data_IF_114845399605
#
_entry.id   IF_114845399605
#
_cell.length_a   1.000
_cell.length_b   1.000
_cell.length_c   1.000
_cell.angle_alpha   90.00
_cell.angle_beta   90.00
_cell.angle_gamma   90.00
#
_symmetry.space_group_name_H-M   'P 1'
#
loop_
_entity.id
_entity.type
_entity.pdbx_description
1 polymer ?
#
# COMPACT_ATOMS: atom_id res chain seq x y z
N UNK A 1 18.96 29.64 -33.53
CA UNK A 1 17.50 29.67 -32.96
C UNK A 1 17.24 28.93 -32.21
N UNK A 2 16.29 28.83 -30.82
CA UNK A 2 15.99 27.81 -29.92
C UNK A 2 14.75 27.25 -30.82
N UNK A 3 15.37 25.91 -31.14
CA UNK A 3 14.30 24.64 -31.37
C UNK A 3 12.26 24.59 -30.85
N UNK A 4 11.38 25.40 -31.76
CA UNK A 4 10.41 25.33 -30.85
C UNK A 4 9.82 24.33 -30.47
N UNK A 5 8.77 23.52 -30.07
CA UNK A 5 8.17 22.33 -30.05
C UNK A 5 6.64 23.00 -29.52
N UNK A 6 5.70 22.00 -30.61
CA UNK A 6 4.11 21.67 -29.80
C UNK A 6 3.70 20.57 -29.02
N UNK A 7 2.95 21.43 -27.78
CA UNK A 7 2.34 19.49 -26.90
C UNK A 7 1.27 20.45 -26.93
N UNK A 8 0.44 18.86 -27.03
CA UNK A 8 -0.56 18.81 -26.65
C UNK A 8 -1.35 18.05 -25.52
N UNK A 9 -2.04 17.85 -24.29
CA UNK A 9 -2.29 16.95 -23.76
C UNK A 9 -2.49 15.30 -23.85
N UNK A 10 -3.16 15.15 -24.37
CA UNK A 10 -3.53 13.64 -24.95
C UNK A 10 -4.13 13.56 -26.50
N UNK A 11 -3.57 13.02 -27.24
CA UNK A 11 -4.03 12.73 -29.07
C UNK A 11 -3.74 11.19 -28.74
N UNK A 12 -4.26 10.38 -30.25
CA UNK A 12 -4.61 9.25 -30.34
C UNK A 12 -3.38 9.26 -32.13
N UNK A 13 -4.26 10.43 -32.86
CA UNK A 13 -3.41 10.60 -34.28
C UNK A 13 -3.22 11.90 -34.08
N UNK A 14 -2.41 11.98 -35.43
CA UNK A 14 -1.94 13.43 -35.52
C UNK A 14 -1.03 14.05 -36.98
N UNK A 15 -1.55 15.08 -37.34
CA UNK A 15 -1.17 15.39 -38.51
C UNK A 15 -0.72 17.01 -38.38
N UNK A 16 0.66 17.84 -38.74
CA UNK A 16 0.63 19.27 -38.50
C UNK A 16 1.18 19.64 -39.98
N UNK A 17 0.84 21.10 -40.27
CA UNK A 17 1.27 21.49 -41.71
C UNK A 17 2.01 23.00 -40.68
N UNK A 18 2.99 23.78 -41.17
CA UNK A 18 3.19 24.75 -40.76
C UNK A 18 3.52 25.88 -42.09
N UNK A 19 2.69 27.17 -41.88
CA UNK A 19 3.06 27.69 -43.02
C UNK A 19 3.84 28.90 -42.83
N UNK A 20 5.00 29.09 -43.38
CA UNK A 20 5.56 30.60 -43.06
C UNK A 20 6.12 31.13 -44.72
N UNK A 21 7.12 31.98 -44.82
CA UNK A 21 7.27 32.78 -45.62
C UNK A 21 8.48 32.22 -46.39
N UNK A 22 8.91 31.03 -46.50
CA UNK A 22 9.66 29.94 -47.01
C UNK A 22 9.00 28.87 -47.49
N UNK A 23 7.45 28.99 -47.15
CA UNK A 23 6.50 27.87 -47.73
C UNK A 23 6.08 27.42 -46.73
N UNK A 24 5.33 26.00 -46.92
CA UNK A 24 4.61 25.05 -46.49
C UNK A 24 5.82 23.32 -46.06
N UNK A 25 5.93 22.98 -44.26
CA UNK A 25 6.70 22.37 -43.96
C UNK A 25 5.75 21.50 -43.50
N UNK A 26 5.33 20.01 -44.69
CA UNK A 26 4.63 18.75 -44.05
C UNK A 26 5.11 17.46 -43.32
N UNK A 27 4.31 17.75 -41.81
CA UNK A 27 5.45 16.74 -40.69
C UNK A 27 4.57 15.23 -41.53
N UNK A 28 4.82 14.17 -41.23
CA UNK A 28 3.96 12.92 -41.29
C UNK A 28 3.09 12.57 -40.41
N UNK A 29 2.33 12.33 -40.83
CA UNK A 29 0.70 11.83 -39.90
C UNK A 29 1.52 10.54 -39.04
N UNK A 30 0.75 10.41 -37.82
CA UNK A 30 0.91 9.98 -36.43
C UNK A 30 -0.52 8.85 -36.28
N UNK A 31 -0.23 7.84 -36.17
CA UNK A 31 -1.16 6.85 -34.97
C UNK A 31 -0.59 6.09 -34.04
N UNK A 32 -1.12 6.44 -32.51
CA UNK A 32 -0.68 5.92 -31.62
C UNK A 32 -0.72 3.98 -31.94
N UNK A 33 0.45 3.33 -31.35
CA UNK A 33 -0.16 1.90 -31.44
C UNK A 33 0.55 1.32 -32.98
N UNK A 34 0.30 2.01 -34.21
CA UNK A 34 0.86 1.91 -35.02
C UNK A 34 2.46 2.14 -35.62
N UNK A 35 2.40 3.41 -35.20
CA UNK A 35 3.86 4.00 -35.79
C UNK A 35 5.02 4.60 -34.63
N UNK A 36 6.07 4.21 -34.34
CA UNK A 36 7.12 4.32 -33.46
C UNK A 36 6.41 5.45 -32.43
N UNK A 37 6.80 5.16 -31.42
CA UNK A 37 6.45 6.21 -30.66
C UNK A 37 7.46 7.70 -30.24
N UNK A 38 8.79 7.59 -30.56
CA UNK A 38 9.32 8.68 -30.95
C UNK A 38 9.79 8.81 -32.51
N UNK A 39 10.33 9.31 -33.21
CA UNK A 39 11.15 9.51 -34.13
C UNK A 39 12.08 11.29 -34.16
N UNK A 40 12.72 11.27 -35.44
CA UNK A 40 13.53 12.75 -35.77
C UNK A 40 12.26 13.98 -35.70
N UNK A 41 12.64 15.15 -34.51
CA UNK A 41 11.88 16.30 -34.00
C UNK A 41 10.38 15.63 -34.08
N UNK A 42 9.95 14.47 -33.50
CA UNK A 42 8.80 13.99 -32.44
C UNK A 42 8.87 13.16 -31.52
N UNK A 43 8.06 13.63 -30.50
CA UNK A 43 7.92 12.41 -29.48
C UNK A 43 6.41 12.40 -29.49
N UNK A 44 6.03 11.43 -29.55
CA UNK A 44 4.25 11.19 -29.73
C UNK A 44 3.75 11.81 -30.44
N UNK A 45 2.65 12.87 -30.07
CA UNK A 45 2.00 14.06 -30.16
C UNK A 45 2.26 15.00 -30.36
N UNK A 46 3.90 15.32 -29.83
CA UNK A 46 4.82 16.37 -29.78
C UNK A 46 5.21 16.37 -30.96
N UNK A 47 5.76 17.60 -31.61
CA UNK A 47 6.05 17.77 -32.79
C UNK A 47 7.25 19.27 -32.47
N UNK A 48 8.87 19.04 -32.94
CA UNK A 48 9.28 19.76 -33.36
C UNK A 48 9.09 20.72 -34.99
N UNK A 49 8.43 21.74 -34.57
CA UNK A 49 8.53 23.07 -35.44
C UNK A 49 8.98 24.06 -35.91
N UNK A 50 9.22 23.93 -37.57
CA UNK A 50 9.84 25.04 -37.68
C UNK A 50 9.37 26.35 -37.79
N UNK A 51 10.12 27.41 -37.62
CA UNK A 51 9.12 29.00 -36.86
C UNK A 51 10.48 29.49 -37.00
N UNK A 52 10.30 30.39 -38.44
CA UNK A 52 11.31 31.15 -38.69
C UNK A 52 11.12 32.84 -37.56
N UNK A 53 12.35 33.48 -37.33
CA UNK A 53 12.62 34.19 -36.68
C UNK A 53 12.11 35.78 -37.29
N UNK A 54 11.09 36.51 -36.63
CA UNK A 54 10.85 38.34 -37.33
C UNK A 54 9.11 37.87 -38.13
N UNK A 55 8.76 36.16 -38.34
CA UNK A 55 7.75 36.19 -39.36
C UNK A 55 6.62 34.86 -38.32
N UNK A 56 5.48 35.28 -38.98
CA UNK A 56 4.60 34.93 -38.64
C UNK A 56 4.30 33.28 -39.24
N UNK A 57 3.96 32.69 -38.43
CA UNK A 57 4.17 30.89 -38.87
C UNK A 57 2.53 30.75 -38.38
N UNK A 58 1.60 29.90 -39.62
CA UNK A 58 0.32 29.71 -39.78
C UNK A 58 0.35 28.10 -39.06
N UNK A 59 -0.14 27.52 -37.90
CA UNK A 59 0.09 25.87 -37.25
C UNK A 59 -1.49 25.34 -37.79
N UNK A 60 -1.32 24.61 -38.76
CA UNK A 60 -2.49 23.40 -39.34
C UNK A 60 -2.71 22.77 -38.03
N UNK A 61 -3.02 21.96 -37.26
CA UNK A 61 -2.81 20.79 -36.91
C UNK A 61 -4.17 20.13 -36.55
N UNK A 62 -4.03 18.76 -37.08
CA UNK A 62 -5.42 17.79 -37.46
C UNK A 62 -4.77 16.58 -36.38
N UNK A 63 -5.93 16.70 -35.15
CA UNK A 63 -5.90 15.70 -34.64
C UNK A 63 -6.95 14.92 -34.71
N UNK A 64 -6.99 13.23 -34.20
CA UNK A 64 -8.20 13.10 -33.67
C UNK A 64 -7.85 12.10 -32.31
N UNK A 65 -9.02 11.35 -31.70
CA UNK A 65 -9.05 10.80 -30.27
C UNK A 65 -10.42 9.91 -31.03
N UNK A 66 -9.83 8.65 -30.87
CA UNK A 66 -11.23 7.60 -31.48
C UNK A 66 -10.84 6.23 -30.84
N UNK A 67 -11.12 5.68 -29.46
CA UNK A 67 -12.22 6.53 -28.69
C UNK A 67 -11.74 8.23 -28.05
N UNK A 68 -12.61 8.95 -27.90
CA UNK A 68 -12.46 9.79 -27.01
C UNK A 68 -12.15 10.05 -25.85
N UNK A 69 -11.22 10.79 -25.69
CA UNK A 69 -10.56 10.77 -24.28
C UNK A 69 -11.52 11.18 -22.98
N UNK A 70 -12.28 11.04 -22.36
CA UNK A 70 -13.23 11.25 -21.05
C UNK A 70 -12.30 12.10 -19.97
N UNK A 71 -11.01 11.77 -19.76
CA UNK A 71 -9.93 12.66 -18.44
C UNK A 71 -9.72 13.95 -19.18
N UNK A 72 -9.25 14.22 -20.25
CA UNK A 72 -8.65 15.55 -20.96
C UNK A 72 -9.08 16.45 -21.63
N UNK A 73 -10.98 16.28 -21.73
CA UNK A 73 -11.15 17.10 -22.69
C UNK A 73 -12.40 17.98 -21.91
N UNK A 74 -12.86 19.04 -22.99
CA UNK A 74 -13.41 20.17 -22.78
C UNK A 74 -14.97 20.50 -23.36
N UNK A 75 -15.41 21.08 -22.93
CA UNK A 75 -16.73 21.43 -23.82
C UNK A 75 -16.61 21.69 -25.05
N UNK A 76 -15.57 22.13 -25.75
CA UNK A 76 -15.02 22.58 -26.75
C UNK A 76 -14.04 21.79 -27.28
N UNK A 77 -13.89 20.54 -27.13
CA UNK A 77 -12.73 19.99 -27.56
C UNK A 77 -11.89 19.35 -26.56
N UNK A 78 -10.58 18.63 -26.84
CA UNK A 78 -8.84 18.82 -26.14
C UNK A 78 -8.60 20.10 -25.90
N UNK A 79 -8.33 20.33 -24.28
CA UNK A 79 -8.30 21.70 -23.44
C UNK A 79 -7.01 22.23 -24.08
N UNK A 80 -6.29 21.42 -24.05
CA UNK A 80 -4.25 22.55 -24.25
C UNK A 80 -3.50 21.88 -25.79
N UNK A 81 -3.24 23.28 -25.94
CA UNK A 81 -2.16 23.06 -27.16
C UNK A 81 -1.06 24.13 -26.25
N UNK A 82 0.66 24.02 -26.36
CA UNK A 82 1.38 24.66 -25.92
C UNK A 82 2.69 24.89 -26.91
N UNK A 83 3.14 26.31 -26.58
CA UNK A 83 4.26 26.06 -27.25
C UNK A 83 5.34 26.36 -26.27
N UNK A 84 6.92 25.66 -26.71
CA UNK A 84 7.98 25.70 -25.75
C UNK A 84 8.94 25.54 -26.14
N UNK A 85 10.19 25.44 -25.29
CA UNK A 85 11.66 24.88 -26.38
C UNK A 85 11.58 23.87 -26.26
N UNK A 86 11.75 23.03 -27.56
CA UNK A 86 11.88 21.22 -27.81
C UNK A 86 12.11 20.67 -27.09
N UNK A 87 13.35 20.53 -26.66
CA UNK A 87 14.27 20.02 -25.25
C UNK A 87 13.52 19.99 -24.20
N UNK A 88 12.91 20.91 -23.56
CA UNK A 88 12.12 20.92 -22.67
C UNK A 88 10.29 20.19 -22.82
N UNK A 89 10.66 20.15 -23.96
CA UNK A 89 8.99 19.20 -23.99
C UNK A 89 9.78 17.57 -24.40
N UNK A 90 10.54 17.20 -24.81
CA UNK A 90 11.22 16.55 -24.92
C UNK A 90 11.74 15.41 -23.08
N UNK A 91 12.28 16.43 -22.78
CA UNK A 91 12.53 16.19 -20.88
C UNK A 91 11.58 15.57 -20.32
N UNK A 92 10.70 16.83 -20.71
CA UNK A 92 9.60 16.58 -19.70
C UNK A 92 8.79 15.12 -20.22
N UNK A 93 8.65 14.78 -21.34
CA UNK A 93 7.87 13.64 -21.72
C UNK A 93 9.05 12.20 -21.34
N UNK A 94 9.90 11.83 -21.51
CA UNK A 94 10.87 11.14 -21.20
C UNK A 94 11.51 11.22 -19.70
N UNK A 95 11.29 12.05 -18.73
CA UNK A 95 10.87 11.88 -17.23
C UNK A 95 9.93 11.33 -16.61
N UNK A 96 8.66 11.90 -17.65
CA UNK A 96 7.47 10.67 -17.79
C UNK A 96 7.45 9.17 -17.54
N UNK A 97 7.97 8.99 -18.69
CA UNK A 97 8.17 7.70 -18.76
C UNK A 97 9.16 7.03 -17.88
N UNK A 98 10.39 7.66 -17.48
CA UNK A 98 11.46 7.02 -16.40
C UNK A 98 10.99 7.31 -15.16
N UNK A 99 10.05 7.97 -14.55
CA UNK A 99 9.30 7.87 -13.75
C UNK A 99 8.74 6.82 -13.27
N UNK A 100 8.03 6.69 -14.32
CA UNK A 100 6.94 5.03 -14.70
C UNK A 100 7.45 3.91 -14.45
N UNK A 101 8.39 3.65 -15.04
CA UNK A 101 9.74 2.77 -15.11
C UNK A 101 9.63 2.50 -13.87
N UNK A 102 10.70 3.44 -13.17
CA UNK A 102 10.93 3.55 -11.69
C UNK A 102 10.06 3.21 -11.04
N UNK A 103 8.69 3.40 -10.87
CA UNK A 103 7.63 3.28 -9.67
C UNK A 103 7.66 1.95 -10.28
N UNK A 104 7.70 1.27 -11.45
CA UNK A 104 7.24 -0.29 -11.74
C UNK A 104 8.18 -0.89 -10.80
N UNK A 105 9.84 -0.38 -11.12
CA UNK A 105 10.85 -1.42 -10.90
C UNK A 105 10.74 -1.47 -9.18
N UNK A 106 10.54 -0.14 -8.54
CA UNK A 106 10.87 -0.02 -7.09
C UNK A 106 9.56 -1.15 -6.66
N UNK A 107 8.36 -0.57 -6.80
CA UNK A 107 7.38 -1.92 -6.44
C UNK A 107 7.27 -2.98 -6.57
N UNK A 108 7.40 -3.83 -8.09
CA UNK A 108 7.83 -4.82 -8.03
C UNK A 108 8.81 -5.87 -7.10
N UNK A 109 9.73 -4.74 -6.74
CA UNK A 109 10.97 -5.30 -6.18
C UNK A 109 10.57 -5.45 -4.43
N UNK A 110 9.99 -4.24 -3.97
CA UNK A 110 9.54 -3.86 -2.86
C UNK A 110 8.02 -5.17 -2.65
N UNK A 111 7.38 -5.61 -3.49
CA UNK A 111 6.05 -6.27 -3.85
C UNK A 111 7.15 -7.83 -3.61
N UNK A 112 8.06 -7.80 -4.25
CA UNK A 112 8.85 -9.45 -3.84
C UNK A 112 9.10 -9.43 -2.39
N UNK A 113 9.51 -8.30 -2.19
CA UNK A 113 10.62 -8.31 -0.63
C UNK A 113 9.86 -8.83 0.31
N UNK A 114 8.50 -8.03 0.50
CA UNK A 114 7.42 -8.01 1.52
C UNK A 114 6.76 -9.37 1.03
N UNK A 115 6.44 -10.40 0.05
CA UNK A 115 6.10 -11.46 -0.25
C UNK A 115 7.04 -12.35 0.33
N UNK A 116 8.13 -12.28 0.23
CA UNK A 116 9.48 -13.11 1.03
C UNK A 116 8.92 -12.78 2.57
N UNK A 117 9.13 -11.57 3.23
CA UNK A 117 8.57 -11.41 4.64
C UNK A 117 7.58 -12.59 4.94
N UNK A 118 6.63 -12.25 4.28
CA UNK A 118 5.19 -13.19 4.42
C UNK A 118 5.51 -14.61 4.48
N UNK A 119 6.09 -15.17 3.52
CA UNK A 119 6.06 -16.65 3.73
C UNK A 119 6.90 -16.76 4.87
N UNK A 120 7.73 -15.84 5.49
CA UNK A 120 8.61 -16.44 6.70
C UNK A 120 7.70 -15.92 7.99
N UNK A 121 7.04 -14.43 7.94
CA UNK A 121 6.70 -14.44 9.14
C UNK A 121 4.99 -14.30 9.28
N UNK A 122 4.29 -15.24 7.79
CA UNK A 122 2.81 -14.47 7.54
C UNK A 122 2.48 -13.25 8.28
N UNK A 123 0.88 -13.43 8.47
CA UNK A 123 0.04 -11.69 8.82
C UNK A 123 0.22 -11.19 7.86
N UNK A 124 0.35 -9.62 8.11
CA UNK A 124 0.04 -8.25 7.37
C UNK A 124 1.10 -8.22 6.42
N UNK A 125 1.73 -8.28 6.16
CA UNK A 125 2.97 -7.96 5.13
C UNK A 125 1.84 -8.92 3.65
N UNK A 126 1.22 -9.73 3.84
CA UNK A 126 0.19 -10.17 2.43
C UNK A 126 -0.34 -8.70 1.89
N UNK A 127 -0.86 -8.21 2.57
CA UNK A 127 -1.83 -7.03 2.19
C UNK A 127 -0.75 -6.11 1.49
N UNK A 128 0.28 -5.48 2.20
CA UNK A 128 1.22 -4.51 1.66
C UNK A 128 2.14 -5.15 0.43
N UNK A 129 2.12 -6.34 0.12
CA UNK A 129 3.03 -7.20 -0.90
C UNK A 129 1.84 -7.06 -2.02
N UNK A 130 0.70 -7.31 -1.60
CA UNK A 130 -0.32 -7.38 -2.82
C UNK A 130 -0.29 -5.73 -3.43
N UNK A 131 -0.49 -4.66 -2.75
CA UNK A 131 -0.64 -2.96 -2.74
C UNK A 131 0.26 -3.00 -3.67
N UNK A 132 1.59 -3.26 -3.22
CA UNK A 132 3.02 -2.94 -4.42
C UNK A 132 2.73 -3.75 -5.09
N UNK A 133 2.31 -5.17 -5.64
CA UNK A 133 2.18 -5.62 -6.83
C UNK A 133 1.13 -4.80 -7.76
N UNK A 134 -0.24 -4.20 -6.99
CA UNK A 134 -1.29 -3.92 -7.60
C UNK A 134 -0.37 -1.96 -8.43
N UNK A 135 0.32 -1.64 -7.71
CA UNK A 135 0.96 -0.34 -7.88
C UNK A 135 1.71 -0.61 -8.73
N UNK A 136 2.54 -1.84 -9.02
CA UNK A 136 3.27 -1.92 -10.46
C UNK A 136 2.68 -2.17 -11.38
N UNK A 137 1.70 -3.38 -11.11
CA UNK A 137 0.46 -3.34 -12.21
C UNK A 137 0.01 -1.79 -13.33
N UNK A 138 -0.60 -0.67 -11.76
CA UNK A 138 -0.66 0.25 -12.65
C UNK A 138 -0.02 1.07 -13.36
N UNK A 139 1.35 1.06 -12.79
CA UNK A 139 2.63 1.82 -13.18
C UNK A 139 3.02 1.20 -14.72
N UNK A 140 2.63 -0.10 -14.93
CA UNK A 140 2.65 -1.13 -16.20
C UNK A 140 1.76 -0.52 -16.96
N UNK A 141 0.51 -0.41 -16.97
CA UNK A 141 -0.93 -0.10 -17.51
C UNK A 141 -0.74 1.55 -17.52
N UNK A 142 0.46 2.39 -17.20
CA UNK A 142 0.34 3.70 -17.34
C UNK A 142 -0.10 4.49 -19.18
N UNK A 143 -0.26 5.71 -18.99
CA UNK A 143 -0.04 5.87 -20.37
C UNK A 143 1.01 6.18 -21.16
N UNK A 144 2.12 6.24 -20.13
CA UNK A 144 3.65 6.35 -20.94
C UNK A 144 4.22 4.98 -21.21
N UNK A 145 4.22 3.63 -20.22
CA UNK A 145 4.44 2.85 -20.62
C UNK A 145 3.37 2.18 -21.83
N UNK A 146 2.48 2.24 -21.95
CA UNK A 146 1.80 1.77 -22.69
C UNK A 146 1.99 2.18 -24.30
N UNK A 147 2.55 3.16 -24.43
CA UNK A 147 2.87 3.66 -25.68
C UNK A 147 4.20 2.72 -26.12
N UNK A 148 5.32 2.76 -25.18
CA UNK A 148 6.25 1.86 -25.42
C UNK A 148 6.24 0.55 -25.91
N UNK A 149 5.25 -0.18 -24.89
CA UNK A 149 4.80 -1.62 -24.97
C UNK A 149 3.87 -2.02 -25.47
N UNK A 150 3.23 -0.83 -26.89
CA UNK A 150 2.33 -1.06 -27.72
C UNK A 150 1.29 -1.80 -26.80
N UNK A 151 0.77 -1.49 -25.85
CA UNK A 151 -0.34 -1.80 -25.15
C UNK A 151 -1.67 -1.18 -25.77
N UNK A 152 -2.72 -1.73 -26.17
CA UNK A 152 -4.15 -1.57 -26.33
C UNK A 152 -4.61 -0.33 -25.42
N UNK A 153 -5.34 0.50 -26.15
CA UNK A 153 -5.71 1.48 -25.03
C UNK A 153 -6.77 1.68 -24.49
N UNK A 154 -7.27 0.28 -24.56
CA UNK A 154 -8.35 -0.39 -23.73
C UNK A 154 -7.82 -0.54 -22.38
N UNK A 155 -6.47 -1.11 -22.20
CA UNK A 155 -5.90 -1.04 -20.68
C UNK A 155 -5.12 0.06 -20.29
N UNK A 156 -4.90 1.10 -21.00
CA UNK A 156 -4.75 2.63 -20.28
C UNK A 156 -5.81 3.65 -20.88
N UNK A 157 -6.70 3.78 -20.82
CA UNK A 157 -7.77 4.94 -21.40
C UNK A 157 -9.76 4.26 -21.28
N UNK A 158 -9.67 3.63 -20.68
CA UNK A 158 -11.22 2.78 -20.09
C UNK A 158 -11.15 2.71 -18.76
N UNK A 159 -12.45 2.24 -18.39
CA UNK A 159 -12.36 1.39 -17.17
C UNK A 159 -11.89 0.57 -16.41
N UNK A 160 -10.86 0.35 -17.00
CA UNK A 160 -9.75 -0.68 -16.43
C UNK A 160 -8.83 -0.01 -15.59
N UNK A 161 -8.25 1.25 -15.87
CA UNK A 161 -7.92 1.68 -15.39
C UNK A 161 -8.42 2.24 -13.48
N UNK A 162 -9.78 2.91 -13.72
CA UNK A 162 -10.84 2.91 -12.57
C UNK A 162 -10.68 1.57 -11.86
N UNK A 163 -10.62 0.07 -12.36
CA UNK A 163 -10.98 -0.83 -11.67
C UNK A 163 -9.59 -1.60 -11.11
N UNK A 164 -8.24 -0.97 -11.88
CA UNK A 164 -6.81 -1.27 -10.82
C UNK A 164 -6.91 -0.54 -10.13
N UNK A 165 -7.18 1.00 -9.96
CA UNK A 165 -7.70 1.92 -8.94
C UNK A 165 -7.98 1.55 -7.71
N UNK A 166 -9.16 0.67 -7.92
CA UNK A 166 -10.53 0.16 -6.70
C UNK A 166 -9.87 -0.75 -6.39
N UNK A 167 -8.59 -1.64 -6.92
CA UNK A 167 -8.17 -2.53 -6.70
C UNK A 167 -7.39 -2.22 -5.47
N UNK A 168 -6.81 -1.63 -5.65
CA UNK A 168 -5.41 -1.24 -5.37
C UNK A 168 -5.92 -0.24 -3.45
N UNK A 169 -7.40 0.72 -3.78
CA UNK A 169 -7.90 1.26 -2.85
C UNK A 169 -8.35 -0.22 -1.73
N UNK A 170 -8.83 -1.49 -2.39
CA UNK A 170 -9.13 -2.63 -1.78
C UNK A 170 -8.27 -3.05 -0.98
N UNK A 171 -7.15 -2.96 -1.29
CA UNK A 171 -6.04 -4.08 -0.57
C UNK A 171 -5.13 -2.96 0.52
N UNK A 172 -5.41 -1.26 0.08
CA UNK A 172 -4.49 -1.09 0.88
C UNK A 172 -5.80 -0.57 2.08
N UNK A 173 -6.96 -0.80 2.35
CA UNK A 173 -7.92 -0.82 2.95
C UNK A 173 -8.03 -1.98 3.70
N UNK A 174 -7.52 -3.37 3.33
CA UNK A 174 -7.60 -4.34 4.01
C UNK A 174 -6.14 -4.57 4.86
N UNK A 175 -5.21 -3.78 4.40
CA UNK A 175 -3.67 -3.51 4.92
C UNK A 175 -3.88 -2.59 6.48
N UNK A 176 -4.92 -1.40 6.07
CA UNK A 176 -4.71 -0.66 7.44
C UNK A 176 -5.67 -1.09 8.31
N UNK A 177 -7.43 -2.14 8.01
CA UNK A 177 -7.94 -2.84 8.84
C UNK A 177 -7.26 -3.53 9.68
N UNK A 178 -6.01 -3.84 9.29
CA UNK A 178 -5.38 -5.31 9.85
C UNK A 178 -3.80 -4.84 10.49
N UNK A 179 -3.24 -3.86 9.76
CA UNK A 179 -2.62 -2.97 10.93
C UNK A 179 -2.94 -2.17 12.00
N UNK A 180 -4.10 -1.55 11.89
CA UNK A 180 -5.08 -1.19 13.31
C UNK A 180 -5.33 -2.11 14.20
N UNK A 181 -5.59 -3.38 13.97
CA UNK A 181 -6.51 -4.18 14.47
C UNK A 181 -8.07 -3.76 14.56
N UNK A 182 -8.41 -3.17 13.86
CA UNK A 182 -9.58 -2.80 14.23
C UNK A 182 -10.81 -3.08 14.92
N UNK A 183 -10.77 -4.47 13.96
CA UNK A 183 -11.73 -5.71 14.65
C UNK A 183 -11.68 -5.81 16.30
N UNK A 184 -10.81 -5.49 17.13
CA UNK A 184 -10.59 -5.96 18.57
C UNK A 184 -10.77 -4.94 18.67
N UNK A 185 -9.82 -3.20 18.37
CA UNK A 185 -9.58 -1.70 18.94
C UNK A 185 -10.85 -0.93 19.12
N UNK A 186 -11.74 -1.27 17.95
CA UNK A 186 -12.71 -0.20 17.63
C UNK A 186 -14.05 -0.51 16.77
N UNK A 187 -14.39 -2.06 16.87
CA UNK A 187 -15.35 -2.68 16.16
C UNK A 187 -16.57 -1.94 15.10
N UNK A 188 -16.70 -0.66 16.01
CA UNK A 188 -17.87 0.12 14.98
C UNK A 188 -16.92 0.60 13.19
N UNK A 189 -15.77 0.54 13.57
CA UNK A 189 -15.16 1.73 12.51
C UNK A 189 -14.79 0.25 11.54
N UNK A 190 -14.56 -0.23 12.61
CA UNK A 190 -13.80 -1.62 11.61
C UNK A 190 -15.23 -2.51 10.31
N UNK A 191 -16.33 -2.32 10.94
CA UNK A 191 -17.92 -2.12 9.77
C UNK A 191 -17.82 -1.02 8.92
N UNK A 192 -17.09 0.00 8.88
CA UNK A 192 -17.08 0.96 8.31
C UNK A 192 -15.58 0.47 6.87
N UNK A 193 -15.05 -0.08 7.23
CA UNK A 193 -13.74 -0.46 6.74
C UNK A 193 -14.46 -1.94 5.72
N UNK A 194 -14.92 -2.57 6.68
CA UNK A 194 -15.43 -3.76 5.45
C UNK A 194 -16.59 -3.25 4.70
N UNK A 195 -17.43 -2.83 4.34
CA UNK A 195 -18.39 -2.06 3.60
C UNK A 195 -18.45 -1.52 2.64
N UNK A 196 -17.20 -0.37 3.32
CA UNK A 196 -16.04 -0.07 2.35
C UNK A 196 -14.86 -1.08 1.06
N UNK A 197 -14.37 -1.83 2.00
CA UNK A 197 -14.06 -2.91 1.04
C UNK A 197 -14.61 -3.81 -0.05
N UNK A 198 -16.30 -4.07 0.55
CA UNK A 198 -17.26 -4.52 -0.31
C UNK A 198 -17.25 -3.82 -1.57
N UNK A 199 -17.58 -2.44 -1.34
CA UNK A 199 -17.86 -1.77 -2.08
C UNK A 199 -16.65 -1.31 -3.40
N UNK A 200 -15.49 -1.40 -2.81
CA UNK A 200 -14.44 -1.58 -3.81
C UNK A 200 -14.60 -2.59 -4.49
N UNK A 201 -14.78 -3.66 -4.22
CA UNK A 201 -14.59 -5.46 -4.72
C UNK A 201 -15.60 -5.06 -5.66
N UNK A 202 -16.65 -4.75 -5.32
CA UNK A 202 -18.40 -4.46 -6.86
C UNK A 202 -17.71 -3.47 -7.66
N UNK A 203 -16.39 -2.44 -7.40
CA UNK A 203 -16.11 -1.40 -8.38
C UNK A 203 -15.27 -2.03 -9.21
N UNK A 204 -14.40 -2.98 -8.94
CA UNK A 204 -13.13 -3.58 -9.59
C UNK A 204 -14.63 -4.93 -10.44
N UNK A 205 -15.04 -5.25 -10.29
CA UNK A 205 -16.03 -6.29 -11.13
C UNK A 205 -17.20 -5.42 -11.67
N UNK A 206 -17.78 -4.85 -11.59
CA UNK A 206 -18.10 -3.41 -12.06
C UNK A 206 -17.20 -2.95 -13.50
N UNK A 207 -16.18 -2.29 -13.01
CA UNK A 207 -15.34 -1.56 -14.37
C UNK A 207 -14.68 -2.61 -15.04
N UNK A 208 -14.34 -3.86 -14.79
CA UNK A 208 -13.69 -4.55 -15.08
C UNK A 208 -14.83 -5.43 -16.30
N UNK A 209 -15.74 -5.26 -15.81
CA UNK A 209 -17.65 -6.04 -17.05
C UNK A 209 -17.44 -4.77 -17.99
N UNK A 210 -17.50 -3.20 -17.63
CA UNK A 210 -17.47 -2.08 -18.66
C UNK A 210 -16.40 -2.29 -19.22
N UNK A 211 -15.20 -2.42 -19.15
CA UNK A 211 -13.99 -2.38 -20.32
C UNK A 211 -13.94 -3.88 -21.37
N UNK A 212 -14.65 -4.91 -20.95
CA UNK A 212 -15.56 -5.89 -22.04
C UNK A 212 -15.84 -5.03 -23.22
N UNK A 213 -17.24 -4.21 -22.81
CA UNK A 213 -17.97 -3.77 -24.01
C UNK A 213 -17.54 -2.02 -24.46
N UNK A 214 -16.02 -1.88 -24.06
CA UNK A 214 -15.32 -0.79 -24.43
C UNK A 214 -15.03 -0.57 -25.77
N UNK A 215 -15.23 0.50 -26.35
CA UNK A 215 -15.71 2.14 -26.04
C UNK A 215 -17.16 2.01 -26.19
N UNK A 216 -17.42 2.47 -24.76
CA UNK A 216 -18.91 3.06 -24.77
C UNK A 216 -19.36 4.20 -25.85
N UNK A 217 -20.83 4.41 -25.72
CA UNK A 217 -21.38 5.31 -26.55
C UNK A 217 -21.18 6.66 -26.50
N UNK A 218 -20.74 7.22 -24.57
CA UNK A 218 -20.59 8.39 -24.38
C UNK A 218 -19.01 8.56 -24.62
N UNK A 219 -17.46 7.68 -24.90
CA UNK A 219 -16.83 7.71 -26.09
C UNK A 219 -17.08 7.86 -27.30
N UNK A 220 -17.66 7.86 -28.07
CA UNK A 220 -17.78 8.12 -29.85
C UNK A 220 -18.52 9.07 -30.20
N UNK A 221 -20.12 9.34 -29.38
CA UNK A 221 -20.90 10.49 -29.30
C UNK A 221 -20.74 11.75 -28.43
N UNK A 222 -20.03 12.32 -28.66
CA UNK A 222 -19.81 13.70 -28.39
C UNK A 222 -20.96 14.48 -28.32
N UNK A 223 -22.02 14.26 -29.38
CA UNK A 223 -23.25 15.36 -29.10
C UNK A 223 -23.93 15.44 -28.39
N UNK A 224 -24.54 13.98 -28.32
CA UNK A 224 -25.20 13.42 -27.39
C UNK A 224 -24.62 13.28 -25.81
N UNK A 225 -23.41 12.95 -25.79
CA UNK A 225 -22.42 13.33 -24.05
C UNK A 225 -21.75 13.80 -24.50
N UNK A 226 -21.97 14.96 -24.24
CA UNK A 226 -20.78 16.17 -24.19
C UNK A 226 -19.85 15.77 -23.00
N UNK A 227 -18.54 16.32 -23.43
CA UNK A 227 -17.70 16.21 -22.55
C UNK A 227 -17.56 16.27 -21.60
N UNK A 228 -17.06 15.88 -20.35
CA UNK A 228 -17.65 16.30 -18.57
C UNK A 228 -16.21 16.04 -17.86
N UNK A 229 -15.21 15.93 -18.21
CA UNK A 229 -14.28 15.34 -17.62
C UNK A 229 -13.83 14.83 -16.34
N UNK A 230 -15.26 13.88 -16.45
CA UNK A 230 -15.27 12.91 -14.82
C UNK A 230 -14.59 11.42 -15.36
N UNK A 231 -13.72 10.90 -16.63
CA UNK A 231 -13.25 10.12 -16.76
C UNK A 231 -14.48 9.22 -17.36
N UNK A 232 -13.83 7.79 -17.85
CA UNK A 232 -14.58 6.86 -18.37
C UNK A 232 -15.71 6.13 -17.00
N UNK A 233 -16.63 5.20 -17.37
CA UNK A 233 -17.44 4.41 -16.53
C UNK A 233 -18.27 5.38 -15.87
N UNK A 234 -19.05 4.39 -15.02
CA UNK A 234 -20.06 4.68 -14.58
C UNK A 234 -20.38 5.49 -13.67
N UNK A 235 -19.03 5.21 -12.31
CA UNK A 235 -18.74 5.75 -10.96
C UNK A 235 -17.60 6.47 -11.15
N UNK A 236 -17.75 8.24 -11.49
CA UNK A 236 -16.46 8.78 -11.39
C UNK A 236 -15.73 9.04 -10.35
N UNK A 237 -14.65 9.18 -10.94
CA UNK A 237 -13.14 9.40 -10.18
C UNK A 237 -13.73 9.74 -8.79
N UNK A 238 -14.04 10.83 -8.46
CA UNK A 238 -14.23 11.61 -7.03
C UNK A 238 -15.28 10.42 -6.13
N UNK A 239 -16.09 9.81 -6.81
CA UNK A 239 -16.59 9.00 -6.23
C UNK A 239 -15.95 7.62 -5.64
N UNK A 240 -14.89 7.31 -6.52
CA UNK A 240 -14.04 6.50 -5.83
C UNK A 240 -12.78 6.69 -5.06
N UNK A 241 -12.22 7.90 -5.02
CA UNK A 241 -11.53 8.48 -4.64
C UNK A 241 -11.69 8.95 -3.27
N UNK A 242 -13.09 9.21 -3.25
CA UNK A 242 -13.36 10.52 -1.77
C UNK A 242 -13.42 9.12 -0.92
N UNK A 243 -14.05 8.04 -0.94
CA UNK A 243 -14.34 6.81 0.60
C UNK A 243 -13.04 6.43 0.66
N UNK A 244 -11.98 6.50 -0.09
CA UNK A 244 -10.85 6.21 0.19
C UNK A 244 -9.68 6.91 1.03
N UNK A 245 -9.58 8.25 0.44
CA UNK A 245 -9.18 9.10 0.92
C UNK A 245 -9.59 9.48 2.80
N UNK A 246 -11.33 9.35 2.99
CA UNK A 246 -11.90 9.72 4.47
C UNK A 246 -11.22 8.47 5.13
N UNK A 247 -10.91 7.00 4.54
CA UNK A 247 -10.53 5.97 5.32
C UNK A 247 -8.99 6.11 5.71
N UNK A 248 -8.31 6.98 4.80
CA UNK A 248 -6.84 7.13 4.77
C UNK A 248 -6.34 7.59 5.78
N UNK A 249 -7.24 9.34 6.23
CA UNK A 249 -7.58 9.99 7.07
C UNK A 249 -7.99 9.58 8.75
N UNK A 250 -8.85 8.82 8.62
CA UNK A 250 -9.12 8.05 9.61
C UNK A 250 -8.25 7.30 10.36
N UNK A 251 -7.47 6.33 9.19
CA UNK A 251 -6.52 5.45 9.56
C UNK A 251 -4.88 5.85 10.20
N UNK A 252 -4.83 7.56 9.43
CA UNK A 252 -3.73 8.51 9.93
C UNK A 252 -4.04 9.06 11.31
N UNK A 253 -5.40 9.25 11.83
CA UNK A 253 -6.04 9.66 13.27
C UNK A 253 -5.40 8.72 13.73
N UNK A 254 -6.42 7.25 13.81
CA UNK A 254 -6.25 6.67 14.95
C UNK A 254 -4.92 6.10 14.67
N UNK A 255 -4.15 6.44 14.16
CA UNK A 255 -2.83 5.98 14.39
C UNK A 255 -1.79 6.50 15.20
N UNK A 256 -2.47 8.04 15.11
CA UNK A 256 -1.82 8.71 15.77
C UNK A 256 -1.98 8.88 17.62
N UNK A 257 -3.75 8.02 17.89
CA UNK A 257 -4.20 8.23 18.74
C UNK A 257 -3.57 6.42 19.57
N UNK A 258 -3.35 5.99 19.14
CA UNK A 258 -2.75 4.67 19.48
C UNK A 258 -1.29 4.69 20.03
N UNK A 259 -0.58 5.89 18.98
CA UNK A 259 0.90 6.03 18.93
C UNK A 259 0.52 6.98 20.92
N UNK A 260 -0.21 8.20 20.69
CA UNK A 260 -0.21 8.65 22.22
C UNK A 260 -0.70 7.83 23.27
N UNK A 261 -1.57 6.80 23.03
CA UNK A 261 -1.73 5.65 24.14
C UNK A 261 -0.41 4.77 24.22
N UNK A 262 0.80 4.79 23.53
CA UNK A 262 1.89 4.25 23.69
C UNK A 262 2.33 3.30 23.20
N UNK A 263 2.19 3.26 21.88
CA UNK A 263 1.43 2.15 20.92
C UNK A 263 3.24 2.41 20.38
N UNK A 264 4.13 1.78 20.12
CA UNK A 264 5.51 1.76 19.46
C UNK A 264 5.12 1.45 17.90
N UNK A 265 4.87 0.37 17.53
CA UNK A 265 3.95 -0.06 16.35
C UNK A 265 3.23 1.16 15.68
N UNK A 266 2.35 1.89 16.19
CA UNK A 266 1.27 2.74 15.73
C UNK A 266 1.90 4.30 15.64
N UNK A 267 3.29 4.32 16.09
CA UNK A 267 3.99 5.58 15.58
C UNK A 267 4.61 5.08 14.29
N UNK A 268 5.33 3.90 13.98
CA UNK A 268 5.48 3.39 12.13
C UNK A 268 4.82 3.73 11.78
N UNK A 269 3.62 3.57 12.08
CA UNK A 269 1.95 3.90 11.14
C UNK A 269 1.58 5.25 10.58
N UNK A 270 2.13 5.69 12.20
CA UNK A 270 1.43 7.36 12.06
C UNK A 270 2.63 7.86 10.73
N UNK A 271 3.78 7.74 11.28
CA UNK A 271 5.38 8.67 10.29
C UNK A 271 4.85 7.88 8.97
N UNK A 272 4.38 6.91 8.48
CA UNK A 272 3.83 6.52 7.32
C UNK A 272 2.69 7.17 6.70
N UNK A 273 1.64 7.74 7.59
CA UNK A 273 0.65 8.16 6.93
C UNK A 273 1.05 9.50 6.85
N UNK A 274 2.61 10.51 7.52
CA UNK A 274 2.56 11.68 7.11
C UNK A 274 3.77 12.21 6.05
N UNK A 275 4.34 10.81 5.57
CA UNK A 275 5.20 11.15 5.08
C UNK A 275 5.38 11.85 3.46
N UNK A 276 3.79 11.16 2.80
CA UNK A 276 3.39 11.94 1.50
C UNK A 276 2.94 13.32 1.29
N UNK A 277 2.47 13.74 2.75
CA UNK A 277 2.71 15.16 2.87
C UNK A 277 3.14 16.07 2.37
N UNK A 278 4.37 15.68 2.60
CA UNK A 278 5.90 16.31 3.04
C UNK A 278 6.31 16.88 1.47
N UNK A 279 5.73 16.19 0.59
CA UNK A 279 6.04 16.47 -0.58
C UNK A 279 5.10 17.78 -1.20
N UNK A 280 4.32 18.27 0.00
CA UNK A 280 3.72 19.44 -0.97
C UNK A 280 4.75 20.94 -0.33
N UNK A 281 4.88 21.08 0.68
CA UNK A 281 6.49 21.77 1.17
C UNK A 281 7.88 21.72 0.17
N UNK A 282 8.26 20.57 0.01
CA UNK A 282 9.38 20.49 -1.15
C UNK A 282 9.00 20.57 -2.37
N UNK A 283 7.45 20.59 -2.89
CA UNK A 283 6.92 20.87 -4.34
C UNK A 283 7.04 22.80 -4.64
N UNK A 284 6.64 22.84 -3.20
CA UNK A 284 6.73 24.35 -3.29
C UNK A 284 7.87 25.03 -3.23
N UNK A 285 8.45 24.92 -2.43
CA UNK A 285 10.03 24.85 -2.55
C UNK A 285 10.75 25.01 -3.29
N UNK A 286 10.84 23.75 -4.43
CA UNK A 286 11.20 23.34 -5.81
C UNK A 286 10.62 24.46 -6.84
N UNK A 287 9.37 24.58 -6.60
CA UNK A 287 8.53 25.89 -7.20
C UNK A 287 9.63 27.08 -7.28
N UNK A 288 9.57 27.83 -6.18
CA UNK A 288 10.76 29.10 -6.15
C UNK A 288 11.58 29.08 -6.57
N UNK A 289 12.47 28.15 -6.68
CA UNK A 289 13.86 27.83 -7.53
C UNK A 289 13.76 27.30 -8.54
N UNK A 290 13.13 26.81 -9.37
CA UNK A 290 13.26 26.07 -10.83
C UNK A 290 12.47 26.94 -11.92
N UNK A 291 10.87 27.66 -11.04
CA UNK A 291 9.87 27.99 -11.78
C UNK A 291 8.85 26.93 -12.47
N UNK A 292 7.77 27.15 -13.06
CA UNK A 292 7.51 25.78 -13.54
C UNK A 292 8.49 25.76 -15.18
N UNK A 293 9.11 24.93 -14.62
CA UNK A 293 10.30 23.97 -15.29
C UNK A 293 10.19 22.62 -15.43
N UNK A 294 10.59 21.94 -16.89
CA UNK A 294 11.57 20.47 -16.20
C UNK A 294 12.05 20.08 -14.93
N UNK A 295 12.54 21.22 -14.64
CA UNK A 295 13.31 20.62 -13.34
C UNK A 295 12.54 20.76 -12.15
N UNK A 296 11.58 21.63 -11.89
CA UNK A 296 10.69 21.62 -11.10
C UNK A 296 9.65 20.27 -11.00
N UNK A 297 9.20 19.96 -12.32
CA UNK A 297 9.27 18.28 -12.57
C UNK A 297 9.57 17.13 -11.70
N UNK A 298 10.79 17.37 -12.14
CA UNK A 298 11.79 16.09 -11.90
C UNK A 298 11.97 16.23 -10.51
N UNK A 299 12.27 17.62 -9.93
CA UNK A 299 12.18 17.53 -8.35
C UNK A 299 11.33 17.27 -7.36
N UNK A 300 10.14 17.61 -7.93
CA UNK A 300 8.72 17.31 -7.79
C UNK A 300 8.54 16.18 -7.65
N UNK A 301 8.75 15.64 -8.82
CA UNK A 301 8.46 13.53 -8.78
C UNK A 301 9.07 13.01 -8.39
N UNK A 302 10.42 13.28 -7.76
CA UNK A 302 11.48 12.34 -7.16
C UNK A 302 11.25 12.45 -5.67
N UNK A 303 10.65 13.96 -5.38
CA UNK A 303 10.58 13.68 -3.79
C UNK A 303 9.33 12.71 -3.60
N UNK A 304 8.24 13.02 -4.91
CA UNK A 304 7.02 12.54 -4.22
C UNK A 304 7.50 10.85 -3.99
N UNK A 305 8.74 10.14 -5.16
CA UNK A 305 9.05 8.74 -5.37
C UNK A 305 9.45 8.33 -3.99
N UNK A 306 10.25 8.76 -3.53
CA UNK A 306 11.21 8.76 -2.59
C UNK A 306 10.48 9.06 -1.16
N UNK A 307 9.22 9.92 -0.84
CA UNK A 307 8.35 9.43 0.08
C UNK A 307 7.52 8.31 0.26
N UNK A 308 6.86 8.19 -1.18
CA UNK A 308 5.88 6.68 -1.02
C UNK A 308 6.74 5.65 -0.95
N UNK A 309 8.31 6.10 -1.36
CA UNK A 309 9.04 4.85 -0.96
C UNK A 309 9.18 4.45 0.66
N UNK A 310 9.84 5.51 1.01
CA UNK A 310 10.08 5.75 2.63
C UNK A 310 8.61 5.48 3.53
N UNK A 311 7.26 5.74 3.28
CA UNK A 311 5.67 5.43 3.55
C UNK A 311 5.65 3.54 2.96
N UNK A 312 6.10 3.14 1.97
CA UNK A 312 6.36 1.60 2.15
C UNK A 312 7.27 0.91 3.43
N UNK A 313 8.56 1.28 3.33
CA UNK A 313 9.62 0.94 4.11
C UNK A 313 9.33 1.34 5.84
N UNK A 314 8.76 2.42 6.09
CA UNK A 314 7.95 2.09 7.36
C UNK A 314 6.78 1.80 7.94
N UNK A 315 5.96 1.31 6.76
CA UNK A 315 5.05 0.37 6.73
C UNK A 315 5.23 -0.83 7.38
N UNK A 316 6.37 -1.36 6.88
CA UNK A 316 7.64 -2.59 6.39
C UNK A 316 7.77 -2.93 8.24
N UNK A 317 8.14 -1.81 9.08
CA UNK A 317 8.95 -1.50 9.99
C UNK A 317 7.36 -1.58 11.42
N UNK A 318 6.08 -0.91 11.01
CA UNK A 318 5.19 -1.09 11.39
C UNK A 318 4.71 -2.53 11.86
N UNK A 319 4.70 -3.19 10.69
CA UNK A 319 4.48 -4.94 10.52
C UNK A 319 5.68 -5.36 11.24
N UNK A 320 6.88 -5.42 11.24
CA UNK A 320 7.88 -6.06 11.86
C UNK A 320 7.64 -5.70 13.07
N UNK A 321 6.94 -4.52 13.71
CA UNK A 321 6.92 -4.35 15.48
C UNK A 321 6.13 -4.60 15.74
N UNK A 322 4.76 -4.80 15.27
CA UNK A 322 3.53 -5.93 15.50
C UNK A 322 4.13 -7.50 16.14
N UNK A 323 4.31 -7.61 14.96
CA UNK A 323 4.71 -9.26 15.26
C UNK A 323 5.79 -9.38 16.52
N UNK A 324 6.66 -8.53 16.16
CA UNK A 324 7.83 -8.95 17.28
C UNK A 324 6.76 -8.48 18.57
N UNK A 325 6.05 -7.69 18.50
CA UNK A 325 5.53 -7.45 20.03
C UNK A 325 3.91 -8.68 20.00
N UNK A 326 3.87 -9.09 19.36
CA UNK A 326 2.79 -10.67 19.60
C UNK A 326 3.95 -11.44 20.08
N UNK A 327 4.83 -11.49 19.37
CA UNK A 327 6.47 -13.08 20.07
C UNK A 327 6.57 -12.75 21.18
N UNK A 328 6.82 -11.20 21.76
CA UNK A 328 6.99 -11.07 23.09
C UNK A 328 5.96 -11.39 24.22
N UNK A 329 4.53 -10.92 23.63
CA UNK A 329 3.42 -11.40 24.40
C UNK A 329 2.99 -12.80 24.52
N UNK A 330 3.52 -13.51 23.44
CA UNK A 330 2.89 -15.39 23.29
C UNK A 330 4.16 -15.87 24.33
N UNK A 331 5.52 -15.48 24.35
CA UNK A 331 6.72 -15.83 24.89
C UNK A 331 6.58 -15.53 26.76
N UNK A 332 5.51 -14.28 26.85
CA UNK A 332 5.53 -14.03 28.34
C UNK A 332 4.39 -15.11 28.73
N UNK A 333 3.38 -15.44 27.82
CA UNK A 333 2.16 -16.53 28.19
C UNK A 333 2.60 -17.87 28.45
N UNK A 334 3.66 -17.87 27.63
CA UNK A 334 4.23 -19.73 27.63
C UNK A 334 5.09 -19.55 29.16
N UNK A 335 5.53 -18.57 29.04
CA UNK A 335 6.33 -18.47 30.51
C UNK A 335 5.26 -18.68 31.68
N UNK A 336 4.61 -18.02 32.02
CA UNK A 336 3.32 -17.64 33.02
C UNK A 336 2.93 -19.86 33.09
N UNK A 337 2.40 -20.36 31.61
CA UNK A 337 2.10 -21.34 31.98
C UNK A 337 2.74 -22.70 32.11
N UNK A 338 4.32 -22.33 31.97
CA UNK A 338 5.36 -23.34 32.28
C UNK A 338 5.83 -22.98 34.15
N UNK A 339 5.65 -21.75 34.68
CA UNK A 339 5.33 -21.35 35.91
C UNK A 339 4.49 -22.17 36.85
N UNK A 340 3.08 -22.27 36.00
CA UNK A 340 1.85 -23.10 36.23
C UNK A 340 2.52 -24.48 36.72
N UNK A 341 2.71 -24.55 35.48
CA UNK A 341 2.99 -26.26 35.63
C UNK A 341 4.07 -26.69 36.72
N UNK A 342 5.37 -26.33 37.12
CA UNK A 342 5.92 -26.33 38.32
C UNK A 342 5.57 -26.51 39.40
N UNK A 343 4.06 -25.75 39.84
CA UNK A 343 3.43 -26.07 40.94
C UNK A 343 2.93 -27.03 41.21
N UNK A 344 2.59 -28.28 40.15
CA UNK A 344 2.23 -29.02 40.33
C UNK A 344 3.27 -30.73 40.04
N UNK A 345 4.27 -29.84 39.49
CA UNK A 345 5.34 -31.24 39.00
C UNK A 345 6.58 -30.50 39.82
N UNK A 346 7.33 -30.93 40.81
CA UNK A 346 7.92 -30.68 41.64
C UNK A 346 9.37 -30.43 40.82
N UNK A 347 10.78 -29.50 40.44
CA UNK A 347 11.97 -30.01 40.15
C UNK A 347 12.51 -31.10 40.42
N UNK A 348 12.43 -31.03 41.79
CA UNK A 348 13.22 -32.71 42.40
C UNK A 348 12.32 -34.17 41.88
N UNK A 349 11.19 -33.94 41.43
CA UNK A 349 10.88 -34.93 40.97
C UNK A 349 11.37 -35.34 39.69
N UNK A 350 11.85 -34.02 38.41
CA UNK A 350 12.51 -34.38 37.04
C UNK A 350 13.76 -34.80 37.57
N UNK A 351 14.75 -34.03 38.20
CA UNK A 351 15.41 -34.42 38.61
C UNK A 351 15.91 -35.81 39.21
N UNK A 352 15.19 -36.46 40.24
CA UNK A 352 15.30 -37.84 40.50
C UNK A 352 15.01 -38.73 38.96
N UNK A 353 14.00 -38.62 38.15
CA UNK A 353 14.04 -38.88 37.02
C UNK A 353 15.16 -38.55 35.84
N UNK A 354 16.42 -37.43 36.50
CA UNK A 354 17.48 -37.74 35.54
C UNK A 354 16.74 -36.71 34.64
N UNK A 355 15.88 -36.14 34.24
CA UNK A 355 15.35 -35.03 33.38
C UNK A 355 15.21 -33.49 33.65
N UNK A 356 15.84 -32.83 32.81
CA UNK A 356 16.30 -30.83 33.46
C UNK A 356 14.32 -30.55 32.64
N UNK A 357 14.07 -31.01 31.82
CA UNK A 357 12.28 -30.56 31.88
C UNK A 357 11.51 -31.53 31.19
N UNK A 358 10.29 -31.10 32.10
CA UNK A 358 8.79 -31.73 32.08
C UNK A 358 8.97 -32.07 30.55
N UNK A 359 9.21 -31.19 29.77
CA UNK A 359 8.76 -31.79 28.40
C UNK A 359 9.78 -33.04 27.49
N UNK A 360 10.56 -33.58 28.61
CA UNK A 360 11.62 -34.76 27.93
C UNK A 360 11.08 -36.04 28.86
N UNK A 361 9.41 -35.79 30.08
CA UNK A 361 9.13 -36.72 30.11
C UNK A 361 7.97 -37.98 29.19
N UNK A 362 8.30 -39.05 29.04
CA UNK A 362 7.27 -39.60 28.82
C UNK A 362 6.34 -40.74 29.50
N UNK A 363 5.51 -41.12 29.21
CA UNK A 363 4.11 -42.17 29.59
C UNK A 363 5.40 -43.42 30.27
N UNK A 364 5.48 -43.96 31.09
CA UNK A 364 6.64 -45.14 31.60
C UNK A 364 7.41 -44.84 31.86
N UNK A 365 8.36 -43.54 31.36
CA UNK A 365 9.24 -43.08 32.58
C UNK A 365 9.20 -44.04 33.91
N UNK A 366 10.53 -44.32 34.40
CA UNK A 366 10.90 -44.65 35.67
C UNK A 366 12.08 -44.96 35.77
N UNK A 367 12.40 -44.30 37.51
CA UNK A 367 13.23 -44.80 37.27
C UNK A 367 13.74 -45.15 39.12
N UNK A 368 14.65 -46.21 39.42
CA UNK A 368 15.35 -46.84 40.47
C UNK A 368 16.49 -46.05 41.54
N UNK A 369 15.73 -45.46 42.35
CA UNK A 369 16.66 -44.49 43.40
C UNK A 369 16.22 -44.68 44.84
N UNK A 370 17.78 -45.00 45.26
CA UNK A 370 17.53 -45.60 47.15
C UNK A 370 17.29 -43.79 47.95
N UNK A 371 16.11 -43.67 48.18
CA UNK A 371 15.60 -43.09 49.27
C UNK A 371 15.22 -42.94 50.62
N UNK A 372 15.10 -42.07 51.63
CA UNK A 372 14.68 -42.05 52.71
C UNK A 372 13.53 -41.47 52.92
N UNK A 373 12.34 -42.53 52.97
CA UNK A 373 10.61 -41.98 53.49
C UNK A 373 10.47 -41.39 54.74
N UNK A 374 10.15 -40.27 54.48
CA UNK A 374 9.51 -39.14 55.74
C UNK A 374 7.89 -39.60 55.84
N UNK A 375 7.50 -40.03 57.01
CA UNK A 375 5.74 -39.95 56.95
C UNK A 375 5.36 -38.76 58.42
N UNK A 376 4.59 -38.27 58.36
CA UNK A 376 4.37 -36.97 59.37
C UNK A 376 2.73 -36.88 59.11
N UNK A 377 1.96 -36.97 60.29
CA UNK A 377 0.36 -36.47 60.02
C UNK A 377 0.58 -35.72 61.57
N UNK A 378 -0.62 -35.15 61.18
CA UNK A 378 -1.67 -34.34 62.56
C UNK A 378 -2.52 -34.94 63.20
N UNK A 379 -1.80 -35.31 64.70
CA UNK A 379 -2.66 -36.03 65.70
C UNK A 379 -3.95 -35.81 66.03
N UNK A 380 -4.99 -36.29 65.73
CA UNK A 380 -6.55 -36.18 65.22
C UNK A 380 -7.28 -35.35 64.71
N UNK A 381 -6.19 -34.92 63.71
CA UNK A 381 -6.90 -34.53 62.43
C UNK A 381 -8.69 -34.54 62.54
N UNK A 382 -9.17 -35.80 62.03
CA UNK A 382 -10.29 -35.49 61.96
C UNK A 382 -11.43 -34.91 62.61
N UNK A 383 -10.90 -35.25 64.21
CA UNK A 383 -12.16 -34.72 64.80
C UNK A 383 -11.48 -33.12 65.04
N UNK A 384 -10.73 -32.56 64.54
CA UNK A 384 -10.14 -30.72 64.26
C UNK A 384 -11.25 -30.50 63.21
N UNK A 385 -10.53 -31.26 62.07
CA UNK A 385 -11.11 -30.97 60.66
C UNK A 385 -12.89 -31.12 60.68
N UNK A 386 -13.86 -31.54 61.48
CA UNK A 386 -15.18 -31.81 61.51
C UNK A 386 -15.84 -30.53 61.96
N UNK A 387 -14.62 -29.81 62.90
CA UNK A 387 -14.99 -28.64 63.46
C UNK A 387 -14.63 -27.11 62.65
N UNK A 388 -14.19 -27.22 61.80
CA UNK A 388 -13.82 -26.34 60.72
C UNK A 388 -14.88 -25.98 59.71
N UNK A 389 -14.78 -24.92 59.10
CA UNK A 389 -15.15 -24.68 57.39
C UNK A 389 -14.33 -24.99 56.39
N UNK A 390 -14.74 -25.42 55.29
CA UNK A 390 -13.63 -26.03 54.41
C UNK A 390 -12.82 -24.78 53.90
N UNK A 391 -12.57 -23.66 54.25
CA UNK A 391 -12.20 -22.59 53.96
C UNK A 391 -10.78 -22.89 55.20
N UNK A 392 -11.38 -22.58 56.48
CA UNK A 392 -10.36 -22.62 57.37
C UNK A 392 -9.82 -23.68 57.54
N UNK A 393 -10.05 -24.89 57.15
CA UNK A 393 -9.25 -26.11 57.11
C UNK A 393 -8.52 -26.29 55.92
N UNK A 394 -8.55 -25.92 55.17
CA UNK A 394 -7.13 -25.48 54.17
C UNK A 394 -6.30 -24.14 54.46
N UNK A 395 -6.57 -23.27 55.05
CA UNK A 395 -5.66 -23.04 55.78
C UNK A 395 -4.59 -22.89 56.98
N UNK A 396 -5.60 -23.94 57.95
CA UNK A 396 -5.37 -24.65 59.20
C UNK A 396 -3.95 -25.50 58.45
N UNK A 397 -4.38 -26.23 57.09
CA UNK A 397 -3.11 -27.16 56.73
C UNK A 397 -2.04 -26.94 55.89
N UNK A 398 -2.47 -25.11 55.01
CA UNK A 398 -1.42 -24.63 54.66
C UNK A 398 -0.38 -23.77 55.86
N UNK A 399 -1.16 -23.34 56.84
CA UNK A 399 -0.39 -23.29 57.86
C UNK A 399 0.71 -24.30 58.38
N UNK A 400 -0.15 -25.76 58.42
CA UNK A 400 1.35 -26.29 59.10
C UNK A 400 2.61 -26.94 57.81
N UNK A 401 1.98 -26.90 56.54
CA UNK A 401 2.83 -27.00 55.31
C UNK A 401 3.55 -26.33 55.29
N UNK A 402 3.23 -24.45 55.40
CA UNK A 402 4.21 -23.65 55.05
C UNK A 402 5.29 -23.33 56.37
N UNK A 403 4.88 -24.01 57.60
CA UNK A 403 5.95 -24.43 58.88
C UNK A 403 6.99 -25.58 58.76
N UNK A 404 6.46 -26.70 58.07
CA UNK A 404 7.02 -28.13 58.26
C UNK A 404 7.74 -27.62 57.00
N UNK A 405 7.48 -27.30 55.94
CA UNK A 405 7.92 -27.47 54.68
C UNK A 405 9.17 -27.60 54.02
N UNK A 406 9.33 -25.85 54.75
CA UNK A 406 11.08 -24.80 54.83
C UNK A 406 12.20 -25.89 55.47
N UNK A 407 11.51 -26.59 56.77
CA UNK A 407 12.61 -27.14 57.78
C UNK A 407 13.07 -28.39 57.08
N UNK A 408 11.74 -29.33 56.64
CA UNK A 408 12.35 -30.47 55.46
C UNK A 408 13.06 -29.95 54.49
N UNK A 409 13.39 -29.32 53.49
CA UNK A 409 13.82 -28.62 52.73
C UNK A 409 15.23 -27.95 52.76
N UNK A 410 15.71 -27.97 54.10
CA UNK A 410 17.07 -27.60 54.74
C UNK A 410 17.46 -28.46 55.72
N UNK A 411 16.96 -29.64 55.80
CA UNK A 411 18.01 -30.45 56.49
C UNK A 411 17.95 -31.38 55.50
#
# INVERSE_FOLDING_TARGET
MDEIGIEHNFNTEKKIYAEHSGGVDEYNYWRQGRDPWMGNGRILSHHLVVMPAGEITTIYNYFRNKPFDRFMSKVNGLDRMTIGPWQDIRNLQLLGLASNIAVFAIALSFGLYYMAMFTVSRGNYFWLSASLFQIALVAATSLSMAWVMKLPVKYTNSDFTLAMLSLLFFLLIQFFRNSLRLRENVPLIDKVFQASSAYYLMLVVLNLYMTTHWPHEAGVDLVTYPPDRAGPGLIKVPYIAGPFIFLLLASAVLSFLQWWRGSVYAKYLAISFVLPFLAVPISAAAYLIFDFSWAFWFAASTAIGILVLAMFVTFGFAVAQQLNDMKALALKQQIQVTQAYQRFVPPQLLSNLGKESILEVKLGDQVDVEMSILFSDIRSFTSISETMTPAHNFDFVNAYLSRIGPIIRHN
#
